data_IF_040152890766
#
_entry.id   IF_040152890766
#
_cell.length_a   1.000
_cell.length_b   1.000
_cell.length_c   1.000
_cell.angle_alpha   90.00
_cell.angle_beta   90.00
_cell.angle_gamma   90.00
#
_symmetry.space_group_name_H-M   'P 1'
#
loop_
_entity.id
_entity.type
_entity.pdbx_description
1 polymer ?
#
# COMPACT_ATOMS: atom_id res chain seq x y z
N UNK A 1 -4.19 -31.52 4.46
CA UNK A 1 -4.48 -30.88 6.19
C UNK A 1 -4.81 -29.96 6.49
N UNK A 2 -6.20 -30.18 7.53
CA UNK A 2 -6.31 -28.96 7.50
C UNK A 2 -6.36 -28.03 8.60
N UNK A 3 -6.71 -26.60 8.62
CA UNK A 3 -6.17 -25.45 9.12
C UNK A 3 -5.80 -25.83 10.95
N UNK A 4 -6.94 -26.46 11.19
CA UNK A 4 -6.71 -27.20 12.79
C UNK A 4 -5.81 -27.79 13.41
N UNK A 5 -5.49 -29.07 11.86
CA UNK A 5 -4.51 -29.74 12.01
C UNK A 5 -3.14 -29.39 11.94
N UNK A 6 -3.00 -28.05 11.05
CA UNK A 6 -1.56 -27.65 11.08
C UNK A 6 -1.10 -26.62 12.67
N UNK A 7 -2.41 -25.93 12.47
CA UNK A 7 -2.23 -25.15 14.08
C UNK A 7 -2.24 -26.04 15.18
N UNK A 8 -2.42 -27.17 15.16
CA UNK A 8 -2.12 -28.38 16.58
C UNK A 8 -0.48 -28.65 16.71
N UNK A 9 -0.10 -28.59 15.58
CA UNK A 9 1.52 -29.06 15.11
C UNK A 9 2.54 -27.94 15.77
N UNK A 10 1.71 -26.61 16.07
CA UNK A 10 2.55 -25.15 16.31
C UNK A 10 2.88 -25.44 17.77
N UNK A 11 4.45 -25.16 18.15
CA UNK A 11 4.63 -24.76 19.30
C UNK A 11 3.96 -23.59 20.01
N UNK A 12 3.24 -23.96 21.34
CA UNK A 12 2.95 -23.33 22.41
C UNK A 12 3.82 -21.38 22.71
N UNK A 13 4.54 -21.33 22.74
CA UNK A 13 5.42 -20.00 22.27
C UNK A 13 4.82 -19.52 20.81
N UNK A 14 5.00 -20.06 19.44
CA UNK A 14 4.46 -19.69 18.45
C UNK A 14 2.80 -19.77 18.44
N UNK A 15 1.98 -20.27 18.88
CA UNK A 15 0.35 -20.00 19.02
C UNK A 15 0.61 -18.74 19.61
N UNK A 16 0.97 -18.24 20.78
CA UNK A 16 0.64 -17.11 21.53
C UNK A 16 1.35 -16.34 21.05
N UNK A 17 2.81 -15.72 19.73
CA UNK A 17 2.89 -14.94 18.93
C UNK A 17 1.27 -14.67 17.74
N UNK A 18 1.21 -15.58 17.09
CA UNK A 18 0.08 -15.81 16.64
C UNK A 18 -1.06 -14.44 17.42
N UNK A 19 -1.51 -15.26 18.24
CA UNK A 19 -2.76 -14.68 19.17
C UNK A 19 -2.47 -13.19 19.34
N UNK A 20 -0.98 -13.13 20.05
CA UNK A 20 -0.71 -11.38 19.93
C UNK A 20 -0.86 -10.90 18.67
N UNK A 21 0.09 -11.36 17.78
CA UNK A 21 -0.24 -11.04 16.75
C UNK A 21 -1.43 -10.45 15.68
N UNK A 22 -2.80 -11.07 16.29
CA UNK A 22 -4.07 -10.98 15.65
C UNK A 22 -4.88 -10.32 16.39
N UNK A 23 -4.85 -10.80 17.91
CA UNK A 23 -6.06 -10.41 18.96
C UNK A 23 -5.55 -8.35 19.16
N UNK A 24 -4.18 -8.43 19.95
CA UNK A 24 -3.71 -7.60 20.69
C UNK A 24 -3.42 -6.52 19.43
N UNK A 25 -2.74 -6.81 17.94
CA UNK A 25 -2.31 -5.88 16.92
C UNK A 25 -3.84 -5.66 16.11
N UNK A 26 -4.42 -5.58 16.86
CA UNK A 26 -5.91 -5.31 16.06
C UNK A 26 -7.08 -4.46 16.60
N UNK A 27 -7.75 -3.34 15.81
CA UNK A 27 -8.57 -2.17 16.52
C UNK A 27 -10.26 -2.98 16.23
N UNK A 28 -10.38 -3.78 16.38
CA UNK A 28 -11.64 -4.11 16.36
C UNK A 28 -11.86 -4.69 17.66
N UNK A 29 -13.10 -5.08 17.80
CA UNK A 29 -14.08 -5.51 19.53
C UNK A 29 -14.69 -6.27 19.09
N UNK A 30 -15.22 -6.46 20.45
CA UNK A 30 -16.65 -8.04 20.04
C UNK A 30 -17.45 -7.13 20.37
N UNK A 31 -18.82 -7.27 19.97
CA UNK A 31 -20.00 -7.14 20.36
C UNK A 31 -20.78 -8.44 19.99
N UNK A 32 -22.20 -8.24 20.73
CA UNK A 32 -23.66 -8.79 20.54
C UNK A 32 -24.40 -8.77 19.49
N UNK A 33 -24.71 -9.60 18.78
CA UNK A 33 -25.52 -9.63 17.31
C UNK A 33 -26.48 -11.34 17.86
N UNK A 34 -27.77 -10.59 18.26
CA UNK A 34 -28.59 -11.86 18.53
C UNK A 34 -28.55 -13.24 19.48
N UNK A 35 -27.95 -12.80 20.53
CA UNK A 35 -27.23 -13.76 21.36
C UNK A 35 -25.83 -14.75 21.16
N UNK A 36 -25.56 -13.89 19.56
CA UNK A 36 -24.34 -14.12 19.61
C UNK A 36 -22.94 -13.22 19.50
N UNK A 37 -21.84 -13.90 19.90
CA UNK A 37 -20.41 -13.06 19.78
C UNK A 37 -20.06 -13.33 18.65
N UNK A 38 -19.96 -11.61 18.58
CA UNK A 38 -19.86 -11.12 16.68
C UNK A 38 -18.33 -9.91 16.80
N UNK A 39 -17.33 -10.80 16.08
CA UNK A 39 -16.56 -9.36 15.62
C UNK A 39 -16.86 -8.15 14.88
N UNK A 40 -16.79 -6.94 15.66
CA UNK A 40 -16.94 -5.67 15.06
C UNK A 40 -15.70 -5.11 14.11
N UNK A 41 -15.52 -4.71 13.05
CA UNK A 41 -14.40 -3.95 12.46
C UNK A 41 -14.25 -4.46 11.06
N UNK A 42 -12.89 -4.13 10.32
CA UNK A 42 -13.11 -4.43 8.71
C UNK A 42 -12.89 -5.89 8.46
N UNK A 43 -13.16 -6.51 7.20
CA UNK A 43 -13.82 -7.87 7.30
C UNK A 43 -12.11 -8.61 7.68
N UNK A 44 -10.79 -8.10 7.20
CA UNK A 44 -9.88 -8.96 7.44
C UNK A 44 -9.29 -8.93 9.01
N UNK A 45 -10.03 -7.57 9.54
CA UNK A 45 -9.85 -8.17 11.35
C UNK A 45 -10.83 -9.14 11.77
N UNK A 46 -11.68 -8.68 11.26
CA UNK A 46 -12.46 -9.73 12.16
C UNK A 46 -12.30 -11.54 11.46
N UNK A 47 -12.08 -11.52 10.11
CA UNK A 47 -11.68 -12.43 9.96
C UNK A 47 -10.45 -13.43 10.50
N UNK A 48 -9.37 -12.93 10.36
CA UNK A 48 -8.28 -13.36 11.83
C UNK A 48 -8.62 -13.21 12.95
N UNK A 49 -9.69 -12.60 13.70
CA UNK A 49 -9.90 -12.89 14.68
C UNK A 49 -10.64 -14.10 15.02
N UNK A 50 -11.34 -14.42 14.06
CA UNK A 50 -12.19 -15.89 13.84
C UNK A 50 -11.42 -16.66 14.10
N UNK A 51 -10.15 -16.60 12.84
CA UNK A 51 -8.95 -17.88 13.18
C UNK A 51 -8.55 -18.02 14.58
N UNK A 52 -8.26 -17.02 14.91
CA UNK A 52 -7.81 -16.78 16.34
C UNK A 52 -8.50 -17.69 17.17
N UNK A 53 -9.60 -17.12 16.77
CA UNK A 53 -10.35 -18.25 18.28
C UNK A 53 -11.32 -19.49 17.84
N UNK A 54 -11.00 -19.61 16.96
CA UNK A 54 -11.30 -21.17 16.46
C UNK A 54 -10.53 -21.76 16.39
N UNK A 55 -8.80 -21.27 16.56
CA UNK A 55 -7.93 -22.53 16.24
C UNK A 55 -6.47 -21.54 17.06
N UNK A 56 -6.52 -20.89 17.56
CA UNK A 56 -5.75 -20.90 19.14
C UNK A 56 -6.22 -20.78 19.71
N UNK A 57 -7.00 -21.07 20.45
CA UNK A 57 -7.93 -20.90 22.03
C UNK A 57 -7.62 -19.44 22.08
N UNK A 58 -8.04 -18.47 21.48
CA UNK A 58 -8.20 -17.34 21.65
C UNK A 58 -9.65 -17.11 22.60
N UNK A 59 -9.16 -16.84 24.27
CA UNK A 59 -10.41 -15.68 24.59
C UNK A 59 -11.24 -14.82 24.12
N UNK A 60 -11.87 -14.21 24.94
CA UNK A 60 -12.43 -12.70 24.91
C UNK A 60 -10.70 -11.79 24.18
N UNK A 61 -11.51 -10.95 23.34
CA UNK A 61 -10.64 -10.28 22.44
C UNK A 61 -10.06 -8.87 23.77
N UNK A 62 -11.47 -8.85 24.79
CA UNK A 62 -11.13 -8.01 26.15
C UNK A 62 -9.88 -8.52 27.05
N UNK A 63 -10.03 -9.60 27.58
CA UNK A 63 -9.23 -10.35 28.33
C UNK A 63 -7.84 -10.67 27.67
N UNK A 64 -7.27 -11.34 26.67
CA UNK A 64 -6.36 -11.00 26.20
C UNK A 64 -5.68 -9.87 25.80
N UNK A 65 -6.22 -8.77 26.12
CA UNK A 65 -5.47 -6.70 25.38
C UNK A 65 -5.23 -7.06 27.32
N UNK A 66 -5.96 -7.18 28.38
CA UNK A 66 -5.53 -6.95 29.82
C UNK A 66 -4.87 -7.44 30.04
N UNK A 67 -3.99 -8.76 29.56
CA UNK A 67 -3.06 -9.67 30.14
C UNK A 67 -1.75 -8.57 29.76
N UNK A 68 -1.86 -8.18 28.73
CA UNK A 68 0.05 -7.80 28.23
C UNK A 68 -0.24 -6.37 28.17
N UNK A 69 0.93 -5.87 28.90
CA UNK A 69 1.67 -4.31 28.81
C UNK A 69 1.95 -4.01 27.61
N UNK A 70 1.28 -3.12 26.81
CA UNK A 70 1.49 -2.81 25.75
C UNK A 70 2.27 -1.72 25.90
N UNK A 71 3.40 -1.53 25.31
CA UNK A 71 4.39 -0.04 25.44
C UNK A 71 4.41 0.98 24.37
N UNK A 72 3.64 0.57 23.26
CA UNK A 72 3.37 1.33 22.05
C UNK A 72 2.73 0.53 21.05
N UNK A 73 1.94 1.68 20.39
CA UNK A 73 1.08 1.32 19.03
C UNK A 73 1.17 2.25 17.92
N UNK A 74 1.50 1.43 17.03
CA UNK A 74 1.59 2.42 15.54
C UNK A 74 0.43 2.01 14.98
N UNK A 75 -0.69 2.68 14.91
CA UNK A 75 -1.83 2.85 13.76
C UNK A 75 -1.66 2.80 12.56
N UNK A 76 -2.62 1.48 12.06
CA UNK A 76 -2.57 1.59 10.54
C UNK A 76 -2.00 2.76 9.55
N UNK A 77 -1.18 2.33 8.89
CA UNK A 77 -0.66 3.92 8.18
C UNK A 77 -0.41 3.62 6.49
N UNK A 78 -1.43 4.00 6.13
CA UNK A 78 -1.37 3.73 4.72
C UNK A 78 -0.25 3.65 3.38
N UNK A 79 1.17 4.95 3.54
CA UNK A 79 2.24 4.68 3.61
C UNK A 79 2.85 3.62 3.97
N UNK A 80 2.67 3.28 5.20
CA UNK A 80 3.57 1.83 5.99
C UNK A 80 2.81 0.64 4.96
N UNK A 81 1.39 0.70 4.84
CA UNK A 81 0.21 -0.64 4.41
C UNK A 81 0.69 -1.39 6.09
N UNK A 82 0.93 -1.45 7.11
CA UNK A 82 1.01 -1.90 8.30
C UNK A 82 0.63 -1.56 9.39
N UNK A 83 0.12 -1.97 9.87
CA UNK A 83 0.05 -1.84 12.11
C UNK A 83 0.74 -2.68 12.89
N UNK A 84 1.20 -2.07 14.17
CA UNK A 84 1.99 -2.68 14.51
C UNK A 84 2.11 -2.20 16.01
N UNK A 85 2.36 -3.27 17.28
CA UNK A 85 2.56 -3.25 18.46
C UNK A 85 3.32 -3.00 18.96
N UNK A 86 4.11 -2.80 19.97
CA UNK A 86 4.98 -3.19 21.05
C UNK A 86 4.62 -3.56 22.24
N UNK A 87 4.92 -4.47 22.57
CA UNK A 87 3.95 -5.33 24.21
C UNK A 87 5.44 -5.57 24.73
N UNK A 88 5.48 -5.49 26.20
CA UNK A 88 6.55 -6.21 26.75
C UNK A 88 6.23 -7.23 27.44
N UNK A 89 7.19 -8.26 27.37
CA UNK A 89 7.34 -9.96 27.81
C UNK A 89 7.20 -9.85 29.49
N UNK A 90 6.57 -10.70 30.06
CA UNK A 90 6.50 -10.95 31.44
C UNK A 90 7.93 -10.87 32.16
N UNK A 91 8.89 -11.37 31.17
CA UNK A 91 10.16 -11.15 31.77
C UNK A 91 10.90 -9.74 32.15
N UNK A 92 10.04 -8.68 32.06
CA UNK A 92 10.35 -7.50 32.35
C UNK A 92 11.28 -6.64 31.62
N UNK A 93 12.52 -7.27 30.72
CA UNK A 93 13.71 -6.71 30.32
C UNK A 93 13.36 -7.19 28.57
N UNK A 94 12.43 -8.06 27.54
CA UNK A 94 12.28 -7.92 26.45
C UNK A 94 10.94 -7.38 26.43
N UNK A 95 10.72 -6.53 25.09
CA UNK A 95 10.00 -5.66 24.27
C UNK A 95 9.90 -6.72 23.10
N UNK A 96 8.86 -6.78 23.06
CA UNK A 96 8.38 -7.57 21.16
C UNK A 96 7.52 -6.72 20.36
N UNK A 97 7.83 -6.13 19.74
CA UNK A 97 7.22 -5.93 17.92
C UNK A 97 6.64 -7.10 17.28
N UNK A 98 5.67 -6.87 17.27
CA UNK A 98 4.78 -7.66 16.23
C UNK A 98 4.31 -6.72 15.37
N UNK A 99 4.40 -7.04 14.07
CA UNK A 99 3.94 -6.34 12.55
C UNK A 99 3.04 -6.90 12.01
N UNK A 100 1.66 -6.79 11.49
CA UNK A 100 1.36 -6.91 10.40
C UNK A 100 0.92 -6.33 9.06
N UNK A 101 0.81 -6.61 8.12
CA UNK A 101 0.33 -5.92 6.83
C UNK A 101 0.67 -5.85 5.42
N UNK A 102 0.61 -5.54 4.34
CA UNK A 102 0.90 -6.71 3.12
C UNK A 102 2.22 -6.93 2.97
N UNK A 103 2.29 -8.46 2.64
CA UNK A 103 2.79 -9.66 2.97
C UNK A 103 4.57 -8.95 2.17
N UNK A 104 4.54 -8.55 0.68
CA UNK A 104 5.40 -8.10 0.06
C UNK A 104 6.48 -6.81 1.00
N UNK A 105 6.18 -5.98 1.34
CA UNK A 105 5.92 -5.30 2.31
C UNK A 105 6.95 -5.79 3.75
N UNK A 106 6.23 -6.84 4.38
CA UNK A 106 6.71 -7.41 5.61
C UNK A 106 7.88 -8.10 5.12
N UNK A 107 7.92 -8.95 4.11
CA UNK A 107 8.89 -9.86 3.69
C UNK A 107 10.59 -8.62 3.30
N UNK A 108 10.45 -7.45 3.14
CA UNK A 108 11.50 -6.47 3.02
C UNK A 108 11.95 -6.12 3.77
N UNK A 109 11.14 -5.97 5.61
CA UNK A 109 12.22 -5.59 6.40
C UNK A 109 12.75 -6.82 7.16
N UNK A 110 12.49 -8.24 6.67
CA UNK A 110 13.00 -9.24 7.30
C UNK A 110 14.26 -9.86 6.75
N UNK A 111 14.94 -10.09 7.97
CA UNK A 111 16.57 -11.21 7.84
C UNK A 111 16.71 -11.92 8.17
N UNK A 112 15.58 -12.77 8.90
CA UNK A 112 15.42 -14.16 9.29
C UNK A 112 14.32 -14.19 9.24
N UNK A 113 13.91 -15.91 9.60
CA UNK A 113 12.78 -16.56 9.74
C UNK A 113 12.80 -16.94 10.70
N UNK A 114 11.60 -17.89 11.33
CA UNK A 114 11.67 -19.08 12.25
C UNK A 114 11.75 -20.06 11.49
N UNK A 115 12.84 -21.05 12.36
CA UNK A 115 13.66 -22.42 11.93
C UNK A 115 12.48 -22.72 11.79
N UNK A 116 11.95 -23.85 12.74
CA UNK A 116 10.88 -24.17 12.85
C UNK A 116 9.68 -24.19 13.86
N UNK A 117 9.17 -23.48 13.61
CA UNK A 117 7.39 -23.16 14.42
C UNK A 117 7.02 -24.30 15.15
N UNK A 118 7.10 -25.63 15.11
CA UNK A 118 6.52 -26.52 15.63
C UNK A 118 7.20 -27.07 16.33
N UNK A 119 8.72 -26.06 17.27
CA UNK A 119 9.81 -26.54 18.62
C UNK A 119 9.64 -24.91 19.05
N UNK A 120 9.88 -23.77 18.35
CA UNK A 120 10.10 -22.92 18.87
C UNK A 120 9.99 -21.66 17.95
N UNK A 121 10.21 -20.32 19.03
CA UNK A 121 10.26 -18.85 17.76
C UNK A 121 11.65 -18.79 17.59
N UNK A 122 12.65 -19.97 17.56
CA UNK A 122 13.58 -19.33 16.86
C UNK A 122 14.10 -19.03 15.64
N UNK A 123 15.12 -17.95 15.39
CA UNK A 123 15.14 -17.56 14.54
C UNK A 123 16.13 -17.67 13.28
N UNK A 124 16.34 -18.68 11.98
CA UNK A 124 17.66 -18.21 11.30
C UNK A 124 17.42 -16.85 10.16
N UNK A 125 18.84 -17.13 10.18
CA UNK A 125 19.11 -15.91 8.52
C UNK A 125 18.29 -16.46 7.65
N UNK A 126 17.42 -15.18 6.97
CA UNK A 126 16.57 -15.35 5.79
C UNK A 126 17.44 -15.85 4.18
N UNK A 127 17.54 -16.94 3.75
CA UNK A 127 18.37 -17.20 2.65
C UNK A 127 17.54 -16.13 1.64
N UNK A 128 18.52 -16.16 0.28
CA UNK A 128 17.60 -15.83 -0.89
C UNK A 128 16.84 -16.79 -1.20
N UNK A 129 16.65 -17.83 -1.51
CA UNK A 129 16.51 -19.39 -2.23
C UNK A 129 15.12 -19.03 -1.17
N UNK A 130 15.67 -18.95 0.18
CA UNK A 130 14.39 -18.80 1.05
C UNK A 130 13.13 -17.74 0.89
N UNK A 131 13.84 -16.59 0.81
CA UNK A 131 13.17 -15.42 0.17
C UNK A 131 12.07 -15.33 -1.03
N UNK A 132 12.94 -16.25 -2.28
CA UNK A 132 12.38 -16.43 -3.34
C UNK A 132 11.42 -17.15 -3.51
N UNK A 133 11.43 -17.95 -2.70
CA UNK A 133 9.79 -19.40 -2.12
C UNK A 133 9.04 -18.21 -1.42
N UNK A 134 9.23 -17.68 -1.09
CA UNK A 134 8.09 -16.54 0.30
C UNK A 134 7.15 -15.55 -1.10
N UNK A 135 8.30 -15.06 -1.58
CA UNK A 135 7.73 -14.00 -2.64
C UNK A 135 7.03 -15.00 -3.43
N UNK A 136 7.23 -16.24 -4.01
CA UNK A 136 6.68 -16.87 -4.46
C UNK A 136 5.18 -17.64 -4.46
N UNK A 137 5.30 -17.86 -2.55
CA UNK A 137 4.12 -17.79 -1.98
C UNK A 137 2.88 -17.18 -2.09
N UNK A 138 4.08 -15.80 -1.83
CA UNK A 138 3.04 -14.24 -1.76
C UNK A 138 2.06 -14.12 -2.92
N UNK A 139 3.19 -14.15 -4.12
CA UNK A 139 2.23 -14.52 -5.31
C UNK A 139 1.53 -15.47 -6.01
N UNK A 140 1.56 -16.73 -5.89
CA UNK A 140 0.35 -17.97 -5.42
C UNK A 140 -0.83 -17.61 -4.71
N UNK A 141 -1.15 -16.74 -3.34
CA UNK A 141 -1.82 -16.28 -2.97
C UNK A 141 -2.77 -15.08 -3.90
N UNK A 142 -1.82 -14.06 -3.87
CA UNK A 142 -2.39 -13.17 -4.74
C UNK A 142 -3.15 -13.61 -5.70
N UNK A 143 -2.53 -14.67 -6.87
CA UNK A 143 -3.02 -14.76 -7.86
C UNK A 143 -4.47 -15.71 -7.85
N UNK A 144 -4.80 -16.04 -6.53
CA UNK A 144 -5.80 -16.45 -6.17
C UNK A 144 -6.80 -15.76 -5.65
N UNK A 145 -6.56 -14.55 -5.76
CA UNK A 145 -7.78 -13.58 -5.22
C UNK A 145 -8.11 -13.34 -3.94
N UNK A 146 -6.72 -14.21 -3.10
CA UNK A 146 -6.58 -13.88 -1.85
C UNK A 146 -5.89 -12.45 -1.20
N UNK A 147 -6.45 -11.74 -0.14
CA UNK A 147 -5.90 -11.09 0.49
C UNK A 147 -4.33 -11.41 1.03
N UNK A 148 -3.20 -11.18 0.86
CA UNK A 148 -1.89 -11.48 1.87
C UNK A 148 -1.83 -10.86 2.60
N UNK A 149 -1.70 -11.26 3.89
CA UNK A 149 -1.16 -10.67 5.39
C UNK A 149 0.09 -11.08 5.89
N UNK A 150 1.34 -10.65 5.91
CA UNK A 150 2.16 -11.28 6.27
C UNK A 150 2.70 -10.34 7.51
N UNK A 151 3.02 -11.64 8.59
CA UNK A 151 3.01 -11.67 10.31
C UNK A 151 4.97 -11.38 10.30
N UNK A 152 5.16 -10.76 11.08
CA UNK A 152 6.65 -10.32 11.16
C UNK A 152 6.65 -9.75 12.78
N UNK A 153 7.91 -10.53 13.31
CA UNK A 153 8.02 -9.94 14.52
C UNK A 153 9.44 -9.58 15.15
N UNK A 154 10.15 -8.62 16.07
CA UNK A 154 11.10 -8.46 16.99
C UNK A 154 11.61 -8.72 18.22
N UNK A 155 11.94 -9.06 18.95
CA UNK A 155 12.39 -8.65 20.30
C UNK A 155 13.82 -8.20 20.49
N UNK A 156 13.25 -7.14 21.64
CA UNK A 156 14.18 -6.00 22.12
C UNK A 156 14.54 -6.30 23.47
N UNK A 157 15.43 -6.49 23.84
CA UNK A 157 16.34 -7.05 25.01
C UNK A 157 16.76 -5.59 25.81
N UNK A 158 15.87 -4.59 26.72
CA UNK A 158 15.52 -3.61 26.89
C UNK A 158 15.23 -3.54 28.31
N UNK A 159 15.86 -2.78 29.24
CA UNK A 159 15.42 -2.23 30.27
C UNK A 159 14.34 -1.39 30.70
N UNK A 160 14.35 -0.29 29.84
CA UNK A 160 13.11 0.62 29.44
C UNK A 160 13.16 0.80 27.88
N UNK A 161 11.93 1.32 27.26
CA UNK A 161 11.58 1.62 26.50
C UNK A 161 11.57 2.81 26.02
N UNK A 162 11.88 3.42 25.04
CA UNK A 162 12.59 2.79 23.87
C UNK A 162 13.70 2.58 23.86
N UNK A 163 14.30 1.29 23.43
CA UNK A 163 15.91 0.82 23.28
C UNK A 163 16.51 2.25 23.56
N UNK A 164 18.04 2.36 23.63
CA UNK A 164 18.61 3.30 23.62
C UNK A 164 19.48 3.00 21.85
N UNK A 165 20.08 1.80 21.70
CA UNK A 165 20.15 1.00 20.89
C UNK A 165 19.55 -0.25 20.63
N UNK A 166 19.91 -0.34 18.91
CA UNK A 166 19.64 -1.71 18.36
C UNK A 166 20.84 -2.41 18.50
N UNK A 167 20.66 -4.18 19.37
CA UNK A 167 21.43 -5.26 19.09
C UNK A 167 21.24 -5.61 17.29
N UNK A 168 22.06 -6.23 16.87
CA UNK A 168 22.01 -6.62 15.92
C UNK A 168 21.68 -8.18 15.85
N UNK A 169 20.36 -8.50 15.16
CA UNK A 169 19.90 -9.98 15.51
C UNK A 169 20.75 -11.35 14.99
N UNK A 170 22.34 -11.05 14.48
CA UNK A 170 22.86 -12.07 14.23
C UNK A 170 24.27 -11.39 15.08
N UNK A 171 25.02 -12.25 15.62
CA UNK A 171 26.76 -11.93 15.90
C UNK A 171 27.63 -11.46 15.08
N UNK A 172 26.97 -12.93 13.43
CA UNK A 172 27.57 -12.44 12.11
C UNK A 172 28.00 -11.34 11.42
N UNK A 173 26.66 -10.22 11.76
CA UNK A 173 26.69 -9.09 11.23
C UNK A 173 27.90 -8.47 11.85
N UNK A 174 28.29 -8.72 12.88
CA UNK A 174 29.45 -7.69 13.70
C UNK A 174 30.93 -8.56 13.14
N UNK A 175 31.17 -9.55 12.78
CA UNK A 175 31.95 -10.17 11.90
C UNK A 175 32.66 -9.80 10.85
N UNK A 176 32.09 -9.17 9.97
CA UNK A 176 32.49 -9.11 8.63
C UNK A 176 32.85 -8.07 8.07
N UNK A 177 32.73 -6.69 8.71
CA UNK A 177 33.12 -5.04 8.44
C UNK A 177 33.99 -4.66 9.73
N UNK A 178 35.04 -4.70 9.29
CA UNK A 178 36.02 -3.75 10.18
C UNK A 178 36.44 -2.11 9.64
N UNK A 179 35.13 -1.49 10.87
CA UNK A 179 34.93 -0.31 10.87
C UNK A 179 33.95 0.32 10.50
N UNK A 180 32.60 -0.67 11.00
CA UNK A 180 31.10 -0.13 11.22
C UNK A 180 31.21 0.27 12.80
N UNK A 181 31.27 1.54 13.26
CA UNK A 181 30.95 1.69 14.76
C UNK A 181 30.48 0.63 15.46
N UNK A 182 30.70 0.47 16.94
CA UNK A 182 30.09 -0.32 17.89
C UNK A 182 29.12 0.45 18.60
N UNK A 183 28.69 1.65 18.26
CA UNK A 183 27.90 2.23 18.58
C UNK A 183 26.15 1.21 17.59
N UNK A 184 25.47 0.58 18.46
CA UNK A 184 24.49 -0.08 17.72
C UNK A 184 23.66 1.34 17.09
N UNK A 185 22.74 0.60 16.10
CA UNK A 185 21.87 1.68 15.39
C UNK A 185 21.37 2.29 16.17
N UNK A 186 21.26 3.50 16.57
CA UNK A 186 20.49 4.57 17.80
C UNK A 186 18.91 4.40 17.46
N UNK A 187 18.20 4.14 17.94
CA UNK A 187 16.53 4.38 17.95
C UNK A 187 16.03 5.87 18.73
N UNK A 188 15.79 6.40 17.14
CA UNK A 188 15.20 7.99 17.69
C UNK A 188 14.03 8.00 18.25
N UNK A 189 13.72 8.88 19.26
CA UNK A 189 12.52 9.03 19.43
C UNK A 189 11.51 10.00 19.02
N UNK A 190 10.25 9.85 18.93
CA UNK A 190 9.42 10.99 18.84
C UNK A 190 9.16 12.47 18.92
N UNK A 191 10.08 13.22 18.18
CA UNK A 191 9.94 14.12 18.75
C UNK A 191 9.00 15.33 19.92
N UNK A 192 7.81 15.42 19.59
CA UNK A 192 6.91 15.49 20.27
C UNK A 192 6.37 14.38 21.67
N UNK A 193 6.75 13.04 21.68
CA UNK A 193 6.75 12.20 22.66
C UNK A 193 7.73 11.34 22.86
N UNK A 194 9.03 11.71 23.82
CA UNK A 194 10.31 10.94 24.16
C UNK A 194 10.15 9.65 24.76
N UNK A 195 8.64 9.48 25.06
CA UNK A 195 8.33 7.97 25.29
C UNK A 195 8.22 7.07 24.47
N UNK A 196 7.93 7.40 22.86
CA UNK A 196 7.77 6.68 21.66
C UNK A 196 8.78 6.19 20.93
N UNK A 197 8.95 5.41 20.31
CA UNK A 197 9.76 4.95 19.11
C UNK A 197 9.38 5.47 18.28
N UNK A 198 10.67 5.81 17.02
CA UNK A 198 10.24 5.99 15.89
C UNK A 198 10.14 4.57 14.80
N UNK A 199 9.10 4.63 14.23
CA UNK A 199 8.59 3.32 13.58
C UNK A 199 9.83 2.99 12.93
N UNK A 200 10.58 3.99 12.10
CA UNK A 200 11.37 3.26 10.71
C UNK A 200 13.10 2.40 11.69
N UNK A 201 12.83 3.18 12.96
CA UNK A 201 14.10 3.16 13.25
C UNK A 201 13.93 1.44 14.12
N UNK A 202 13.34 0.81 14.69
CA UNK A 202 12.83 -0.47 15.27
C UNK A 202 12.20 -1.52 13.82
N UNK A 203 11.63 -1.37 12.97
CA UNK A 203 11.01 -1.82 12.15
C UNK A 203 12.50 -2.03 11.14
N UNK A 204 13.19 -2.69 11.56
CA UNK A 204 14.68 -3.10 10.43
C UNK A 204 15.09 -4.08 11.11
N UNK A 205 15.59 -5.65 10.51
CA UNK A 205 15.86 -6.82 10.88
C UNK A 205 15.07 -7.42 11.51
N UNK A 206 13.65 -7.71 11.33
CA UNK A 206 12.76 -8.38 11.63
C UNK A 206 13.03 -10.05 11.19
N UNK A 207 12.23 -10.54 11.92
CA UNK A 207 11.96 -11.90 11.93
C UNK A 207 10.46 -12.42 11.24
N UNK A 208 10.97 -12.92 10.11
CA UNK A 208 9.06 -13.54 9.69
C UNK A 208 8.73 -14.66 10.26
N UNK A 209 7.14 -14.47 10.38
CA UNK A 209 6.49 -15.30 11.09
C UNK A 209 5.65 -15.92 10.35
N UNK A 210 4.74 -15.64 9.53
CA UNK A 210 4.57 -15.93 7.96
C UNK A 210 3.55 -15.62 7.30
N UNK A 211 2.88 -15.80 6.62
CA UNK A 211 2.01 -15.03 5.71
C UNK A 211 0.16 -15.95 5.83
N UNK A 212 -0.63 -15.30 5.90
CA UNK A 212 -1.99 -16.00 5.63
C UNK A 212 -2.92 -15.46 4.48
N UNK A 213 -3.37 -15.97 3.57
CA UNK A 213 -4.08 -15.56 2.13
C UNK A 213 -5.78 -15.55 3.03
N UNK A 214 -6.32 -14.12 3.54
CA UNK A 214 -7.64 -13.79 3.49
C UNK A 214 -8.43 -13.89 2.17
N UNK A 215 -9.42 -14.86 1.82
CA UNK A 215 -10.49 -14.42 0.96
C UNK A 215 -11.49 -13.58 1.26
N UNK A 216 -11.61 -12.04 0.34
CA UNK A 216 -12.43 -10.96 0.72
C UNK A 216 -13.71 -11.99 -0.38
N UNK A 217 -14.42 -12.79 0.07
CA UNK A 217 -15.97 -12.94 -0.84
C UNK A 217 -16.11 -11.87 -1.26
N UNK A 218 -16.60 -12.48 -2.86
CA UNK A 218 -17.52 -11.19 -3.40
C UNK A 218 -18.32 -10.92 -3.10
N UNK A 219 -18.90 -9.83 -2.47
CA UNK A 219 -20.25 -9.84 -1.38
C UNK A 219 -21.10 -10.21 -2.08
N UNK A 220 -21.52 -10.81 -3.72
CA UNK A 220 -23.15 -11.30 -4.26
C UNK A 220 -21.96 -12.36 -5.50
N UNK A 221 -22.83 -13.16 -5.06
CA UNK A 221 -22.61 -14.64 -6.17
C UNK A 221 -23.13 -13.91 -7.40
N UNK A 222 -23.86 -12.64 -7.78
CA UNK A 222 -24.77 -11.43 -8.57
C UNK A 222 -23.56 -10.89 -9.25
N UNK A 223 -22.46 -10.58 -8.70
CA UNK A 223 -21.09 -9.59 -9.17
C UNK A 223 -21.19 -9.54 -10.55
N UNK A 224 -20.61 -10.96 -10.97
CA UNK A 224 -20.13 -11.31 -12.09
C UNK A 224 -21.29 -10.91 -13.19
N UNK A 225 -23.01 -11.34 -12.98
CA UNK A 225 -24.02 -11.14 -13.26
C UNK A 225 -24.32 -9.44 -13.79
N UNK A 226 -23.67 -8.83 -12.99
CA UNK A 226 -23.97 -7.31 -12.56
C UNK A 226 -22.84 -6.63 -13.79
N UNK A 227 -21.99 -7.15 -13.55
CA UNK A 227 -20.77 -6.38 -14.00
C UNK A 227 -21.24 -6.98 -15.99
N UNK A 228 -21.40 -8.17 -16.13
CA UNK A 228 -22.08 -8.52 -18.10
C UNK A 228 -23.04 -7.53 -17.67
N UNK A 229 -24.00 -7.65 -17.32
CA UNK A 229 -25.32 -6.30 -17.32
C UNK A 229 -24.95 -4.70 -17.79
N UNK A 230 -23.97 -4.63 -17.23
CA UNK A 230 -23.42 -3.15 -16.97
C UNK A 230 -22.60 -2.97 -18.54
N UNK A 231 -22.23 -3.84 -19.27
CA UNK A 231 -21.49 -3.94 -20.16
C UNK A 231 -22.56 -4.95 -21.35
N UNK A 232 -23.46 -4.93 -20.99
CA UNK A 232 -24.15 -5.51 -22.30
C UNK A 232 -25.04 -3.78 -22.28
N UNK A 233 -25.35 -3.20 -21.67
CA UNK A 233 -26.03 -2.13 -21.30
C UNK A 233 -24.93 -0.60 -22.01
N UNK A 234 -23.86 -0.72 -22.77
CA UNK A 234 -22.68 0.02 -22.97
C UNK A 234 -22.07 0.89 -21.71
N UNK A 235 -22.20 0.24 -20.20
CA UNK A 235 -21.36 0.99 -19.46
C UNK A 235 -20.66 0.21 -18.83
N UNK A 236 -19.03 0.72 -19.24
CA UNK A 236 -17.80 -0.34 -18.67
C UNK A 236 -17.11 -0.14 -17.68
N UNK A 237 -17.95 -0.65 -16.58
CA UNK A 237 -17.41 -0.75 -15.07
C UNK A 237 -15.55 -0.73 -15.21
N UNK A 238 -14.91 0.29 -14.49
CA UNK A 238 -13.96 0.29 -13.82
C UNK A 238 -13.29 0.03 -12.48
N UNK A 239 -12.33 -0.90 -12.22
CA UNK A 239 -11.74 -0.94 -11.26
C UNK A 239 -11.09 -0.09 -9.82
N UNK A 240 -11.42 0.32 -8.69
CA UNK A 240 -10.65 1.59 -8.46
C UNK A 240 -10.26 0.63 -7.24
N UNK A 241 -9.09 0.09 -6.65
CA UNK A 241 -8.64 -0.62 -5.47
C UNK A 241 -6.99 -0.27 -4.50
N UNK A 242 -6.83 -0.11 -3.53
CA UNK A 242 -5.75 0.09 -2.72
C UNK A 242 -5.01 -0.93 -2.67
N UNK A 243 -5.43 -2.64 -3.24
CA UNK A 243 -4.83 -4.11 -2.76
C UNK A 243 -3.79 -4.37 -3.81
N UNK A 244 -2.95 -5.04 -3.64
CA UNK A 244 -1.84 -5.01 -4.60
C UNK A 244 -2.41 -5.51 -6.03
N UNK A 245 -1.84 -5.22 -7.03
CA UNK A 245 -2.07 -5.41 -8.57
C UNK A 245 -2.41 -6.62 -8.65
N UNK A 246 -1.33 -7.66 -8.37
CA UNK A 246 -2.27 -9.24 -8.85
C UNK A 246 -3.25 -9.78 -7.89
N UNK A 247 -3.56 -8.97 -6.95
CA UNK A 247 -4.76 -9.85 -5.89
C UNK A 247 -5.88 -8.84 -6.64
N UNK A 248 -5.69 -7.57 -7.16
CA UNK A 248 -6.38 -6.93 -8.13
C UNK A 248 -6.91 -7.34 -9.79
N UNK A 249 -6.12 -7.52 -9.84
CA UNK A 249 -6.13 -8.73 -11.60
C UNK A 249 -6.86 -9.47 -11.27
N UNK A 250 -6.62 -10.43 -10.53
CA UNK A 250 -7.05 -11.73 -10.21
C UNK A 250 -8.84 -11.67 -10.00
N UNK A 251 -9.16 -10.79 -8.70
CA UNK A 251 -10.72 -10.20 -8.93
C UNK A 251 -11.30 -9.75 -9.78
N UNK A 252 -10.50 -8.90 -10.80
CA UNK A 252 -10.94 -8.25 -11.70
C UNK A 252 -11.01 -9.29 -13.00
N UNK A 253 -10.67 -10.21 -13.12
CA UNK A 253 -10.90 -11.47 -13.85
C UNK A 253 -11.92 -12.20 -13.39
N UNK A 254 -11.95 -12.31 -12.14
CA UNK A 254 -13.03 -13.11 -11.62
C UNK A 254 -14.36 -12.67 -11.74
N UNK A 255 -14.65 -11.35 -11.63
CA UNK A 255 -15.81 -10.47 -11.96
C UNK A 255 -16.17 -9.81 -12.89
N UNK A 256 -15.30 -10.68 -14.31
CA UNK A 256 -15.36 -10.44 -15.56
C UNK A 256 -15.13 -8.75 -16.33
N UNK A 257 -14.70 -8.48 -15.10
CA UNK A 257 -13.76 -6.65 -15.04
C UNK A 257 -12.97 -6.53 -16.14
N UNK A 258 -11.97 -7.75 -16.43
CA UNK A 258 -10.64 -7.51 -17.16
C UNK A 258 -10.77 -9.00 -18.18
N UNK A 259 -10.27 -8.84 -19.18
CA UNK A 259 -10.15 -10.73 -19.67
C UNK A 259 -8.69 -10.38 -20.33
N UNK A 260 -7.90 -11.65 -20.21
CA UNK A 260 -6.40 -11.55 -20.47
C UNK A 260 -6.34 -11.70 -21.64
N UNK A 261 -7.38 -11.65 -22.69
CA UNK A 261 -7.13 -11.74 -24.33
C UNK A 261 -8.58 -10.35 -24.05
N UNK A 262 -8.29 -9.52 -25.09
CA UNK A 262 -9.46 -8.84 -25.54
C UNK A 262 -11.15 -9.69 -26.17
N UNK A 263 -10.76 -10.84 -26.27
CA UNK A 263 -12.10 -11.56 -26.59
C UNK A 263 -12.89 -11.84 -25.77
N UNK A 264 -13.86 -10.80 -26.03
CA UNK A 264 -15.18 -11.20 -25.50
C UNK A 264 -15.66 -11.70 -27.67
N UNK A 265 -14.98 -12.55 -28.45
CA UNK A 265 -16.01 -13.06 -29.77
C UNK A 265 -16.83 -13.46 -29.49
N UNK A 266 -18.11 -12.43 -29.26
CA UNK A 266 -19.51 -12.80 -29.47
C UNK A 266 -19.68 -11.75 -30.73
N UNK A 267 -20.12 -12.67 -31.92
CA UNK A 267 -20.62 -12.31 -32.86
C UNK A 267 -21.77 -11.34 -33.09
N UNK A 268 -21.72 -10.01 -32.70
CA UNK A 268 -22.39 -8.53 -32.88
C UNK A 268 -21.76 -7.44 -32.53
N UNK A 269 -21.44 -6.85 -33.47
CA UNK A 269 -21.31 -5.73 -33.61
C UNK A 269 -19.43 -4.83 -33.38
N UNK A 270 -19.06 -5.26 -34.48
CA UNK A 270 -18.08 -4.83 -35.07
C UNK A 270 -18.17 -3.16 -35.95
N UNK A 271 -18.09 -2.42 -34.95
CA UNK A 271 -18.03 -1.06 -35.58
C UNK A 271 -17.66 -0.21 -34.57
N UNK A 272 -16.33 0.73 -34.45
CA UNK A 272 -15.97 1.28 -33.65
C UNK A 272 -15.70 1.14 -32.03
N UNK A 273 -14.31 0.27 -32.02
CA UNK A 273 -13.41 0.73 -30.64
C UNK A 273 -12.41 0.20 -30.52
N UNK A 274 -11.25 1.21 -30.96
CA UNK A 274 -9.82 0.54 -30.99
C UNK A 274 -9.27 -0.15 -29.97
N UNK A 275 -8.62 -1.32 -30.19
CA UNK A 275 -7.65 -1.64 -28.82
C UNK A 275 -6.94 -0.93 -27.33
N UNK A 276 -6.93 0.22 -27.62
CA UNK A 276 -6.17 1.01 -26.85
C UNK A 276 -7.22 1.32 -25.66
N UNK A 277 -8.37 1.18 -25.62
CA UNK A 277 -8.85 1.72 -25.08
C UNK A 277 -9.21 0.61 -23.62
N UNK A 278 -8.52 -0.87 -23.78
CA UNK A 278 -8.65 -1.89 -23.12
C UNK A 278 -7.79 -1.73 -21.71
N UNK A 279 -6.67 -1.19 -21.51
CA UNK A 279 -5.39 -1.42 -21.12
C UNK A 279 -6.28 -0.69 -19.63
N UNK A 280 -7.36 -0.38 -19.48
CA UNK A 280 -7.66 1.18 -18.73
C UNK A 280 -8.76 0.17 -17.10
N UNK A 281 -8.88 -0.68 -17.18
CA UNK A 281 -9.80 -1.36 -16.40
C UNK A 281 -9.65 -1.73 -15.31
N UNK A 282 -7.67 -1.28 -14.68
CA UNK A 282 -7.85 -1.54 -13.37
C UNK A 282 -6.99 -0.43 -13.17
N UNK A 283 -8.03 0.91 -12.16
CA UNK A 283 -7.08 1.79 -11.81
C UNK A 283 -6.38 1.53 -10.61
N UNK A 284 -5.81 1.62 -10.35
CA UNK A 284 -4.41 0.76 -9.13
C UNK A 284 -4.79 2.71 -8.22
N UNK A 285 -5.10 2.69 -7.59
CA UNK A 285 -4.96 3.65 -5.95
C UNK A 285 -3.33 3.82 -6.32
N UNK A 286 -2.38 3.81 -6.61
CA UNK A 286 -1.33 4.27 -5.50
C UNK A 286 -1.31 4.83 -4.59
N UNK A 287 -0.38 4.55 -3.19
CA UNK A 287 -0.80 5.56 -2.56
C UNK A 287 -1.06 7.43 -2.22
N UNK A 288 -2.46 7.29 -2.41
CA UNK A 288 -3.10 8.72 -2.67
C UNK A 288 -2.02 9.80 -3.32
N UNK A 289 -2.07 9.01 -4.77
CA UNK A 289 -1.53 10.25 -5.40
C UNK A 289 -1.33 11.89 -4.67
N UNK A 290 -0.51 12.52 -5.25
CA UNK A 290 -0.83 14.18 -4.17
C UNK A 290 -1.31 14.87 -5.17
N UNK A 291 -2.80 14.93 -4.71
CA UNK A 291 -3.68 15.63 -5.85
C UNK A 291 -4.16 17.32 -4.98
N UNK A 292 -3.80 18.15 -5.72
CA UNK A 292 -3.95 19.92 -5.61
C UNK A 292 -5.67 19.87 -6.08
N UNK A 293 -6.38 19.93 -5.35
CA UNK A 293 -7.97 20.59 -5.65
C UNK A 293 -7.84 21.96 -5.82
N UNK A 294 -8.67 22.23 -6.82
CA UNK A 294 -8.92 23.69 -7.11
C UNK A 294 -9.69 23.78 -8.32
N UNK A 295 -9.93 24.54 -9.11
CA UNK A 295 -10.89 25.19 -10.21
C UNK A 295 -10.61 25.82 -11.04
N UNK A 296 -10.66 24.95 -12.26
CA UNK A 296 -10.10 25.05 -13.49
C UNK A 296 -11.18 26.54 -14.22
N UNK A 297 -10.60 27.28 -15.01
CA UNK A 297 -11.28 28.37 -15.35
C UNK A 297 -12.79 29.12 -14.05
N UNK A 298 -12.03 28.76 -13.14
CA UNK A 298 -13.50 29.25 -12.00
C UNK A 298 -14.70 28.41 -11.88
N UNK A 299 -14.52 27.51 -12.57
CA UNK A 299 -15.62 26.51 -12.95
C UNK A 299 -15.88 24.60 -12.54
N UNK A 300 -14.96 24.54 -12.72
CA UNK A 300 -14.76 22.67 -12.46
C UNK A 300 -13.70 22.82 -11.32
N UNK A 301 -14.59 22.20 -9.98
CA UNK A 301 -14.03 21.45 -9.18
C UNK A 301 -13.12 20.28 -9.40
N UNK A 302 -12.02 20.30 -9.55
CA UNK A 302 -11.06 19.25 -10.25
C UNK A 302 -9.97 18.52 -9.13
N UNK A 303 -9.11 17.92 -9.24
CA UNK A 303 -7.89 17.31 -8.18
C UNK A 303 -6.90 16.93 -9.32
N UNK A 304 -6.07 17.89 -9.07
CA UNK A 304 -4.80 17.74 -9.90
C UNK A 304 -3.87 17.32 -9.54
N UNK A 305 -2.99 16.28 -10.19
CA UNK A 305 -1.68 15.18 -9.93
C UNK A 305 -0.80 16.74 -9.57
N UNK A 306 -0.17 16.89 -8.64
CA UNK A 306 1.07 17.08 -8.70
C UNK A 306 2.74 16.48 -8.56
N UNK A 307 3.21 16.62 -9.85
CA UNK A 307 4.65 16.32 -10.25
C UNK A 307 5.42 17.45 -10.04
N UNK A 308 6.46 17.33 -8.70
CA UNK A 308 7.56 18.31 -8.92
C UNK A 308 8.78 17.73 -10.00
N UNK A 309 8.64 16.58 -10.43
CA UNK A 309 10.10 16.50 -11.51
C UNK A 309 9.37 16.68 -13.13
N UNK A 310 7.53 17.10 -13.39
CA UNK A 310 7.36 17.12 -14.73
C UNK A 310 7.05 18.81 -14.52
N UNK A 311 6.61 18.43 -16.10
CA UNK A 311 5.85 20.30 -16.84
C UNK A 311 4.74 20.29 -16.01
N UNK A 312 3.76 21.39 -16.93
CA UNK A 312 2.18 20.96 -16.43
C UNK A 312 1.48 20.37 -17.54
N UNK A 313 1.21 19.52 -17.20
CA UNK A 313 -0.06 18.70 -18.60
C UNK A 313 -1.48 18.52 -18.75
N UNK A 314 -1.97 18.53 -19.36
CA UNK A 314 -3.49 18.32 -19.75
C UNK A 314 -3.67 17.29 -20.80
N UNK A 315 -4.76 16.58 -20.47
CA UNK A 315 -5.14 15.30 -21.88
C UNK A 315 -5.92 16.03 -22.53
N UNK A 316 -6.14 15.85 -23.87
CA UNK A 316 -6.84 15.97 -24.64
C UNK A 316 -8.11 15.87 -24.41
N UNK A 317 -8.21 14.62 -24.03
CA UNK A 317 -9.84 14.02 -23.83
C UNK A 317 -10.35 14.92 -22.67
N UNK A 318 -9.54 15.53 -21.38
CA UNK A 318 -10.53 16.16 -20.85
C UNK A 318 -10.46 17.46 -21.71
N UNK A 319 -10.09 17.64 -22.35
CA UNK A 319 -10.12 19.24 -22.97
C UNK A 319 -11.37 19.08 -24.03
N UNK A 320 -11.28 18.21 -24.45
CA UNK A 320 -13.01 17.54 -25.55
C UNK A 320 -13.93 17.92 -24.75
N UNK A 321 -14.22 16.99 -23.56
CA UNK A 321 -15.16 16.71 -23.06
C UNK A 321 -15.67 17.98 -21.97
N UNK A 322 -14.51 19.48 -21.45
CA UNK A 322 -14.66 20.10 -21.69
C UNK A 322 -15.34 21.59 -22.48
N UNK A 323 -15.22 20.69 -23.89
CA UNK A 323 -15.18 22.31 -25.06
C UNK A 323 -14.18 23.13 -25.46
N UNK A 324 -13.12 22.91 -24.69
CA UNK A 324 -11.90 23.50 -24.79
C UNK A 324 -11.17 23.22 -26.00
N UNK A 325 -10.44 24.22 -26.55
CA UNK A 325 -9.45 24.24 -27.58
C UNK A 325 -8.55 24.13 -27.45
N UNK A 326 -7.22 23.72 -27.87
CA UNK A 326 -6.06 23.82 -27.93
C UNK A 326 -5.27 24.47 -29.12
N UNK A 327 -4.02 24.71 -29.27
CA UNK A 327 -3.13 25.05 -30.32
C UNK A 327 -2.17 24.10 -30.69
N UNK A 328 -2.72 23.13 -31.67
CA UNK A 328 -1.74 21.99 -32.21
C UNK A 328 -0.50 22.68 -33.11
N UNK A 329 -0.24 23.75 -33.14
CA UNK A 329 1.01 24.33 -34.23
C UNK A 329 2.61 24.29 -32.87
N UNK A 330 1.67 24.63 -31.61
CA UNK A 330 2.66 24.74 -30.63
C UNK A 330 3.26 23.12 -30.13
N UNK A 331 3.86 22.16 -30.52
CA UNK A 331 4.08 21.01 -30.23
C UNK A 331 5.30 21.26 -29.58
N UNK A 332 6.00 19.54 -28.76
CA UNK A 332 7.05 19.84 -28.41
C UNK A 332 7.47 18.21 -27.88
N UNK A 333 8.89 18.34 -27.52
CA UNK A 333 9.10 16.68 -27.40
C UNK A 333 9.55 16.45 -26.25
N UNK A 334 8.84 15.53 -25.70
CA UNK A 334 9.28 15.32 -24.36
C UNK A 334 10.25 13.49 -24.31
N UNK A 335 11.00 13.71 -22.89
CA UNK A 335 12.13 12.52 -22.81
C UNK A 335 11.26 11.93 -21.56
N UNK A 336 11.09 10.20 -22.18
CA UNK A 336 11.00 9.69 -20.57
C UNK A 336 11.76 9.10 -20.04
N UNK A 337 11.31 8.77 -18.67
CA UNK A 337 12.63 7.74 -17.82
C UNK A 337 13.68 6.88 -18.23
N UNK A 338 12.81 6.31 -19.27
CA UNK A 338 13.60 4.69 -20.31
C UNK A 338 14.28 5.11 -21.85
N UNK A 339 14.09 6.51 -21.66
CA UNK A 339 15.02 7.53 -22.88
C UNK A 339 14.13 7.33 -24.15
N UNK A 340 12.59 6.73 -23.97
CA UNK A 340 12.25 7.06 -25.58
C UNK A 340 11.20 8.38 -25.21
N UNK A 341 10.84 8.85 -26.06
CA UNK A 341 9.95 10.05 -26.50
C UNK A 341 8.97 10.20 -27.46
N UNK A 342 8.42 11.17 -27.06
CA UNK A 342 6.93 11.58 -27.58
C UNK A 342 6.72 12.94 -28.03
N UNK A 343 5.72 13.12 -29.08
CA UNK A 343 5.64 14.42 -29.23
C UNK A 343 4.41 14.71 -28.81
N UNK A 344 4.17 16.07 -27.71
CA UNK A 344 3.00 16.72 -27.43
C UNK A 344 1.65 16.53 -28.52
N UNK A 345 0.58 17.05 -28.46
CA UNK A 345 -0.99 17.34 -29.43
C UNK A 345 -0.59 19.03 -29.35
N UNK A 346 -0.13 19.23 -28.63
CA UNK A 346 -0.25 21.29 -28.86
C UNK A 346 0.04 21.85 -27.43
N UNK A 347 -0.60 23.08 -27.59
CA UNK A 347 -0.39 23.47 -26.07
C UNK A 347 -1.85 24.28 -25.65
N UNK A 348 -2.41 24.72 -24.46
CA UNK A 348 -3.59 25.20 -23.89
C UNK A 348 -3.01 26.40 -22.87
N UNK A 349 -3.64 27.61 -22.79
CA UNK A 349 -3.14 28.59 -21.74
C UNK A 349 -4.71 28.83 -20.76
N UNK A 350 -4.82 28.08 -19.70
CA UNK A 350 -5.66 27.94 -18.99
C UNK A 350 -5.58 28.55 -17.55
N UNK A 351 -6.48 29.06 -16.55
CA UNK A 351 -6.47 29.31 -15.31
C UNK A 351 -6.34 28.68 -14.40
N UNK A 352 -5.92 28.93 -13.26
CA UNK A 352 -5.90 27.31 -11.96
C UNK A 352 -6.33 27.94 -10.24
N UNK A 353 -7.35 27.74 -10.12
CA UNK A 353 -7.41 28.27 -8.80
C UNK A 353 -7.53 27.40 -7.76
N UNK A 354 -6.34 27.42 -6.79
CA UNK A 354 -6.38 26.12 -5.77
C UNK A 354 -7.58 26.36 -4.80
N UNK A 355 -8.20 25.30 -4.46
CA UNK A 355 -9.53 25.27 -3.40
C UNK A 355 -9.05 26.07 -1.72
N UNK A 356 -9.92 26.93 -1.70
CA UNK A 356 -8.97 27.70 -0.68
C UNK A 356 -8.68 28.80 -0.57
N UNK A 357 -8.13 28.98 -1.57
CA UNK A 357 -7.64 30.40 -2.23
C UNK A 357 -8.10 31.45 -2.94
N UNK A 358 -8.02 32.56 -3.04
CA UNK A 358 -8.44 33.67 -3.80
C UNK A 358 -8.27 34.10 -4.82
N UNK A 359 -7.03 33.85 -5.15
CA UNK A 359 -6.06 34.31 -6.34
C UNK A 359 -6.17 33.01 -7.30
N UNK A 360 -6.23 33.38 -8.68
CA UNK A 360 -6.32 32.49 -10.05
C UNK A 360 -5.19 32.42 -10.77
N UNK A 361 -4.39 31.57 -11.05
CA UNK A 361 -2.96 31.19 -11.55
C UNK A 361 -2.96 31.09 -13.12
N UNK A 362 -2.70 31.51 -13.98
CA UNK A 362 -2.25 31.32 -15.38
C UNK A 362 -1.34 30.20 -15.14
N UNK A 363 -1.75 29.16 -16.08
CA UNK A 363 -0.91 27.74 -16.44
C UNK A 363 -1.05 27.50 -17.99
N UNK A 364 0.11 27.43 -18.48
CA UNK A 364 0.38 26.85 -19.78
C UNK A 364 0.71 25.61 -19.77
N UNK A 365 -0.09 24.80 -20.10
CA UNK A 365 -0.59 23.16 -20.10
C UNK A 365 0.29 22.44 -21.47
N UNK A 366 0.76 21.86 -21.90
CA UNK A 366 1.55 20.91 -22.71
C UNK A 366 0.65 20.04 -22.78
N UNK A 367 -0.82 19.68 -24.02
CA UNK A 367 -1.63 18.80 -24.37
C UNK A 367 -1.20 17.54 -24.78
N UNK A 368 -1.12 16.60 -23.80
CA UNK A 368 -0.66 14.89 -23.92
C UNK A 368 -2.19 14.10 -24.64
N UNK A 369 -1.66 13.08 -25.60
CA UNK A 369 -2.83 12.18 -25.60
C UNK A 369 -2.76 11.70 -24.29
N UNK A 370 -4.40 11.03 -24.25
CA UNK A 370 -4.59 10.16 -22.91
C UNK A 370 -3.49 8.84 -22.82
N UNK A 371 -3.39 8.28 -23.89
CA UNK A 371 -1.95 7.37 -23.59
C UNK A 371 -0.85 7.15 -22.91
N UNK A 372 -0.34 9.12 -22.77
CA UNK A 372 1.04 9.12 -22.23
C UNK A 372 0.60 9.61 -21.13
N UNK A 373 -0.74 9.82 -20.32
CA UNK A 373 -0.97 10.42 -18.71
C UNK A 373 -1.90 9.75 -18.48
N UNK A 374 -1.43 9.13 -16.90
CA UNK A 374 -2.99 8.61 -16.37
C UNK A 374 -3.70 9.75 -15.53
N UNK A 375 -3.46 10.54 -15.39
CA UNK A 375 -4.07 11.54 -14.48
C UNK A 375 -4.71 13.26 -15.78
N UNK A 376 -5.57 13.44 -15.96
CA UNK A 376 -6.45 14.79 -16.70
C UNK A 376 -5.74 15.66 -17.13
N UNK A 377 -5.18 16.23 -15.57
CA UNK A 377 -4.47 17.19 -15.06
C UNK A 377 -2.81 17.56 -14.23
N UNK A 378 -1.76 17.83 -14.64
CA UNK A 378 -0.91 17.58 -14.00
C UNK A 378 -0.13 18.66 -13.71
N UNK A 379 -0.14 19.56 -12.33
CA UNK A 379 0.61 20.13 -12.42
C UNK A 379 2.37 20.44 -11.71
N UNK A 380 2.90 21.08 -12.46
CA UNK A 380 4.56 20.51 -12.55
C UNK A 380 5.23 21.32 -11.65
N UNK A 381 6.44 21.22 -11.28
CA UNK A 381 7.20 21.87 -9.62
C UNK A 381 7.50 23.18 -10.19
N UNK A 382 7.60 23.88 -11.56
CA UNK A 382 7.98 25.28 -11.63
C UNK A 382 6.81 25.78 -11.40
N UNK A 383 5.85 25.42 -12.06
CA UNK A 383 4.33 26.34 -11.35
C UNK A 383 4.30 26.31 -10.10
N UNK A 384 4.19 24.84 -9.58
CA UNK A 384 3.71 25.29 -7.93
C UNK A 384 5.07 25.98 -7.10
N UNK A 385 6.20 25.85 -7.62
CA UNK A 385 7.53 26.68 -6.90
C UNK A 385 6.93 28.30 -7.14
N UNK A 386 6.50 28.65 -8.04
CA UNK A 386 6.21 30.52 -8.60
C UNK A 386 4.71 30.68 -7.82
N UNK A 387 3.59 29.66 -7.78
CA UNK A 387 2.53 30.06 -6.68
C UNK A 387 2.45 30.20 -5.02
N UNK A 388 3.72 29.48 -4.58
CA UNK A 388 4.57 29.63 -3.09
C UNK A 388 3.89 28.24 -2.87
N UNK A 389 2.81 27.69 -3.91
CA UNK A 389 2.09 26.11 -2.93
C UNK A 389 3.08 25.22 -2.62
N UNK A 390 3.99 24.55 -3.83
CA UNK A 390 5.21 23.99 -2.82
C UNK A 390 5.50 23.90 -1.15
N UNK A 391 5.88 25.22 -1.31
CA UNK A 391 5.63 25.41 0.19
C UNK A 391 5.09 25.28 1.25
N UNK A 392 3.44 25.20 0.93
CA UNK A 392 2.44 25.22 1.79
C UNK A 392 2.11 23.77 1.46
N UNK A 393 2.45 23.19 0.77
CA UNK A 393 2.18 21.68 0.76
C UNK A 393 3.67 20.55 1.10
N UNK A 394 4.62 21.70 1.11
CA UNK A 394 6.05 21.13 1.21
C UNK A 394 6.07 19.85 2.42
N UNK A 395 5.18 20.03 3.71
CA UNK A 395 4.67 19.28 4.49
C UNK A 395 4.11 17.94 4.08
N UNK A 396 3.52 18.22 3.36
CA UNK A 396 2.63 17.03 2.47
C UNK A 396 3.12 16.50 1.61
N UNK A 397 3.78 16.97 0.82
CA UNK A 397 4.38 16.55 -0.35
C UNK A 397 6.14 15.89 0.20
N UNK A 398 7.14 16.05 0.88
CA UNK A 398 8.14 15.52 1.62
C UNK A 398 7.82 14.40 2.30
N UNK A 399 6.14 14.73 2.83
CA UNK A 399 6.11 13.07 3.97
C UNK A 399 5.79 12.06 2.61
N UNK A 400 5.29 12.04 1.83
CA UNK A 400 4.66 11.27 0.83
C UNK A 400 5.75 10.96 -0.07
N UNK A 401 6.72 11.73 -0.61
CA UNK A 401 7.50 11.33 -1.09
C UNK A 401 9.10 11.16 -0.91
N UNK A 402 9.09 10.44 0.57
CA UNK A 402 9.90 10.04 1.14
C UNK A 402 9.66 8.70 1.65
N UNK A 403 8.46 8.21 0.50
CA UNK A 403 7.61 7.04 1.46
C UNK A 403 7.43 6.02 -0.11
N UNK A 404 7.79 6.62 -0.76
CA UNK A 404 7.11 5.80 -2.43
C UNK A 404 8.91 5.73 -3.27
N UNK A 405 8.34 4.49 -3.43
CA UNK A 405 9.19 3.93 -4.76
C UNK A 405 8.20 3.69 -5.45
N UNK A 406 7.83 4.36 -6.39
CA UNK A 406 7.35 4.17 -8.03
C UNK A 406 8.17 3.82 -9.25
N UNK A 407 7.77 2.97 -10.08
CA UNK A 407 8.48 3.61 -10.97
C UNK A 407 8.32 4.84 -11.52
N UNK A 408 9.50 5.68 -11.52
CA UNK A 408 9.29 7.32 -12.01
C UNK A 408 9.39 7.10 -13.79
N UNK A 409 8.31 7.35 -13.88
CA UNK A 409 8.67 8.38 -15.32
C UNK A 409 8.78 9.77 -15.22
N UNK A 410 9.92 10.03 -15.18
CA UNK A 410 10.83 11.49 -15.25
C UNK A 410 10.45 11.38 -16.76
N UNK A 411 9.56 12.47 -16.76
CA UNK A 411 9.86 13.40 -18.07
C UNK A 411 11.06 14.41 -17.68
N UNK A 412 12.14 14.57 -18.54
CA UNK A 412 12.81 15.68 -18.60
C UNK A 412 12.63 16.19 -19.75
N UNK A 413 12.42 17.69 -19.48
CA UNK A 413 12.35 18.59 -20.64
C UNK A 413 13.37 18.87 -20.83
N UNK A 414 13.77 18.65 -22.08
CA UNK A 414 15.43 19.26 -22.88
C UNK A 414 15.23 20.47 -23.02
N UNK A 415 15.59 21.69 -22.26
CA UNK A 415 16.36 22.68 -22.47
C UNK A 415 17.45 23.36 -21.98
#
# INVERSE_FOLDING_TARGET
MTTSNFVETLDSSVKLLWKDAIAINSTAFEAEDNGKQVFVGSQTKTALLDFARDNLSMDRISTERSNVEIAQIFPFGSSRKCIAIVIKLKDSKTYRLVVKGCSEIMLRYCSSIVRDATHSIDAVPLSGEGRETLEHLIDAYAGRSLRTIGFIFRDFESDVWPPKALKPLHAIAMKSRPGLNRKGLGVKRVEDDKTQAEFTDICKQMTFLGIVGVQDPPRRKDVPKAVVGCITASVFPRMVTGDNIITAKAIAIECGIYTESGMHETQADQSHLSPERWQASIALRAPADPVAPGYLNGRFLEDAFVDTCAGNFITEEYLNSHGIGHHSESTRTIVRADGSTFSTLGTVCLFWKFKGELDSHRVDFDVLASEYCNHAITLGGKFLSATKTLTRFAHRIVRRLRNTIVPRVFFQGGG
#
